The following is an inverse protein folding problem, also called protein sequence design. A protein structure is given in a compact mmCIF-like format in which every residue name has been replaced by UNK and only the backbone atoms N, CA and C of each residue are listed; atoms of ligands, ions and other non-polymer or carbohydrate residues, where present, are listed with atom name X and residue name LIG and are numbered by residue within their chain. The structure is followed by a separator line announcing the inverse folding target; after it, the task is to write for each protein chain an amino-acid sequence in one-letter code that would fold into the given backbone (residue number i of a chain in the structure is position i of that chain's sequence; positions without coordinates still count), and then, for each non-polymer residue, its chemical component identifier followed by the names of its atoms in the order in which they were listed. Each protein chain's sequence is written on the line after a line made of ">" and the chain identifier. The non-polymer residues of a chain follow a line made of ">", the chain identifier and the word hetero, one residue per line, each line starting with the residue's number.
data_IF_598199216657
#
_entry.id   IF_598199216657
#
_cell.length_a   1.000
_cell.length_b   1.000
_cell.length_c   1.000
_cell.angle_alpha   90.00
_cell.angle_beta   90.00
_cell.angle_gamma   90.00
#
_symmetry.space_group_name_H-M   'P 1'
#
loop_
_entity.id
_entity.type
_entity.pdbx_description
1 polymer ?
#
# COMPACT_ATOMS: atom_id res chain seq x y z
N UNK A 1 -0.85 19.82 7.97
CA UNK A 1 -0.80 18.19 8.52
C UNK A 1 -0.88 17.76 7.33
N UNK A 2 0.18 16.77 6.63
CA UNK A 2 0.03 16.47 5.52
C UNK A 2 -0.75 14.80 5.28
N UNK A 3 -1.71 13.90 4.94
CA UNK A 3 -2.09 12.99 5.14
C UNK A 3 -1.09 12.05 5.08
N UNK A 4 -0.41 12.29 4.48
CA UNK A 4 1.03 11.23 4.36
C UNK A 4 1.50 11.12 5.80
N UNK A 5 1.26 12.13 6.26
CA UNK A 5 2.29 11.90 7.71
C UNK A 5 1.36 11.28 8.59
N UNK A 6 -0.01 11.12 8.38
CA UNK A 6 -1.30 9.99 9.47
C UNK A 6 -1.36 8.53 8.98
N UNK A 7 -0.55 8.06 7.43
CA UNK A 7 -0.37 6.98 7.24
C UNK A 7 1.45 6.53 7.91
N UNK A 8 2.35 7.88 8.15
CA UNK A 8 3.52 7.69 8.39
C UNK A 8 3.60 7.55 9.76
N UNK A 9 2.79 8.36 10.33
CA UNK A 9 2.67 8.44 12.46
C UNK A 9 1.68 7.14 12.56
N UNK A 10 1.07 6.29 11.57
CA UNK A 10 -0.04 5.02 12.59
C UNK A 10 0.71 3.46 12.06
N UNK A 11 2.25 4.04 11.86
CA UNK A 11 3.34 2.77 11.43
C UNK A 11 4.50 3.24 12.15
N UNK A 12 4.79 2.05 12.94
CA UNK A 12 6.51 2.57 13.49
C UNK A 12 7.67 3.15 12.44
N UNK A 13 8.42 4.03 13.02
CA UNK A 13 9.79 4.63 12.16
C UNK A 13 10.67 3.66 11.63
N UNK A 14 10.42 2.55 11.01
CA UNK A 14 11.49 1.27 10.97
C UNK A 14 11.39 1.14 9.01
N UNK A 15 12.09 1.35 8.46
CA UNK A 15 12.12 0.61 7.12
C UNK A 15 10.47 1.35 6.28
N UNK A 16 9.54 1.32 6.67
CA UNK A 16 8.18 1.48 5.99
C UNK A 16 8.00 2.97 5.94
N UNK A 17 8.73 4.15 6.29
CA UNK A 17 8.57 5.42 5.87
C UNK A 17 9.48 5.56 4.27
N UNK A 18 10.54 5.09 4.10
CA UNK A 18 11.22 4.54 3.20
C UNK A 18 10.67 4.09 2.01
N UNK A 19 9.39 2.91 2.23
CA UNK A 19 8.56 2.30 1.57
C UNK A 19 7.53 2.81 0.72
N UNK A 20 6.90 3.28 1.59
CA UNK A 20 5.89 4.38 0.82
C UNK A 20 5.80 5.60 0.36
N UNK A 21 7.32 6.21 0.64
CA UNK A 21 7.30 7.31 -0.33
C UNK A 21 7.99 7.29 -1.05
N UNK A 22 8.85 5.73 -1.77
CA UNK A 22 9.55 5.33 -2.88
C UNK A 22 7.89 4.15 -3.78
N UNK A 23 7.10 4.14 -3.64
CA UNK A 23 6.16 3.20 -3.66
C UNK A 23 5.11 4.20 -4.90
N UNK A 24 4.84 3.60 -6.14
CA UNK A 24 3.91 4.35 -6.93
C UNK A 24 2.51 3.37 -6.78
N UNK A 25 1.72 4.24 -6.91
CA UNK A 25 0.27 3.94 -7.00
C UNK A 25 0.66 3.35 -8.58
N UNK A 26 0.65 2.29 -9.18
CA UNK A 26 0.42 1.56 -10.46
C UNK A 26 -0.90 1.47 -10.90
N UNK A 27 -2.21 1.14 -9.50
CA UNK A 27 -3.22 0.93 -10.36
C UNK A 27 -4.23 0.75 -9.14
N UNK A 28 -5.47 1.54 -9.24
CA UNK A 28 -6.69 1.43 -8.56
C UNK A 28 -7.44 0.98 -8.83
N UNK A 29 -8.50 0.02 -8.12
CA UNK A 29 -9.98 -0.60 -8.22
C UNK A 29 -10.18 -0.52 -6.79
N UNK A 30 -11.62 -0.12 -6.43
CA UNK A 30 -11.76 -0.22 -5.54
C UNK A 30 -11.89 -1.95 -4.65
N UNK A 31 -11.57 -1.82 -3.61
CA UNK A 31 -11.13 -3.25 -3.39
C UNK A 31 -9.83 -3.86 -3.35
N UNK A 32 -9.40 -3.20 -4.28
CA UNK A 32 -7.86 -3.63 -4.89
C UNK A 32 -6.74 -2.58 -5.82
N UNK A 33 -5.90 -2.07 -4.70
CA UNK A 33 -4.48 -1.40 -4.99
C UNK A 33 -3.12 -2.31 -5.36
N UNK A 34 -2.74 -1.56 -6.16
CA UNK A 34 -1.34 -2.17 -7.12
C UNK A 34 -0.38 -1.03 -6.51
N UNK A 35 0.73 -1.58 -6.40
CA UNK A 35 1.92 -0.89 -5.80
C UNK A 35 2.86 -1.44 -6.47
N UNK A 36 4.15 -0.09 -6.76
CA UNK A 36 5.45 -0.38 -7.52
C UNK A 36 6.48 0.08 -6.53
N UNK A 37 7.16 -0.34 -5.93
CA UNK A 37 8.58 0.00 -5.07
C UNK A 37 9.92 -0.95 -5.83
N UNK A 38 10.40 0.07 -6.55
CA UNK A 38 11.83 -0.51 -6.39
C UNK A 38 12.92 -1.07 -5.64
N UNK A 39 12.42 -0.64 -4.32
CA UNK A 39 13.09 -1.36 -2.93
C UNK A 39 12.66 -2.65 -2.63
N UNK A 40 11.86 -3.14 -3.42
CA UNK A 40 11.21 -4.48 -2.91
C UNK A 40 11.77 -5.49 -4.29
N UNK A 41 12.87 -4.83 -5.14
CA UNK A 41 13.32 -5.61 -6.31
C UNK A 41 14.18 -6.30 -5.43
N UNK A 42 14.50 -7.89 -5.84
CA UNK A 42 15.43 -8.56 -5.36
C UNK A 42 15.53 -8.63 -3.69
N UNK A 43 14.61 -8.17 -2.61
CA UNK A 43 14.48 -7.69 -1.52
C UNK A 43 13.89 -8.87 -0.50
N UNK A 44 13.82 -9.84 -0.06
CA UNK A 44 13.08 -10.78 -0.16
C UNK A 44 12.98 -10.63 1.71
N UNK A 45 13.72 -9.53 2.25
CA UNK A 45 13.90 -9.45 3.73
C UNK A 45 13.01 -8.13 4.15
N UNK A 46 12.57 -7.35 3.29
CA UNK A 46 12.04 -6.30 2.33
C UNK A 46 10.48 -6.63 2.56
N UNK A 47 10.32 -7.74 1.11
CA UNK A 47 9.26 -8.80 1.43
C UNK A 47 8.57 -9.29 2.32
N UNK A 48 9.29 -9.83 3.59
CA UNK A 48 9.02 -10.48 4.74
C UNK A 48 8.41 -9.29 5.51
N UNK A 49 8.92 -8.20 5.96
CA UNK A 49 8.45 -7.60 6.53
C UNK A 49 6.73 -6.58 5.73
N UNK A 50 6.77 -6.57 4.83
CA UNK A 50 5.76 -5.83 3.95
C UNK A 50 4.64 -7.08 4.15
N UNK A 51 4.92 -8.19 4.01
CA UNK A 51 3.76 -9.35 4.65
C UNK A 51 3.19 -9.19 6.01
N UNK A 52 4.10 -9.08 6.97
CA UNK A 52 4.45 -9.47 8.57
C UNK A 52 3.44 -8.17 8.23
N UNK A 53 3.19 -7.08 8.47
CA UNK A 53 2.77 -6.13 8.45
C UNK A 53 1.54 -5.70 7.87
N UNK A 54 1.22 -5.99 6.93
CA UNK A 54 0.10 -5.50 5.82
C UNK A 54 -0.59 -6.72 6.65
N UNK A 55 -0.55 -8.10 6.44
CA UNK A 55 -1.36 -8.70 6.81
C UNK A 55 -1.52 -9.14 8.71
N UNK A 56 -1.19 -8.26 9.34
CA UNK A 56 -1.71 -7.77 10.77
C UNK A 56 -3.25 -7.01 10.16
N UNK A 57 -3.32 -6.61 9.54
CA UNK A 57 -4.72 -5.48 9.33
C UNK A 57 -5.68 -6.36 8.91
N UNK A 58 -6.52 -5.87 9.80
CA UNK A 58 -8.00 -6.99 9.48
C UNK A 58 -9.01 -6.39 8.58
N UNK A 59 -8.49 -5.11 7.58
CA UNK A 59 -9.34 -4.59 6.92
C UNK A 59 -8.67 -5.03 5.51
N UNK A 60 -7.50 -5.89 4.87
CA UNK A 60 -7.22 -6.19 4.51
C UNK A 60 -7.16 -7.79 3.86
N UNK A 61 -7.64 -8.32 3.10
CA UNK A 61 -7.86 -9.71 2.72
C UNK A 61 -6.61 -10.26 2.54
N UNK A 62 -5.62 -10.02 1.78
CA UNK A 62 -4.70 -10.20 0.89
C UNK A 62 -4.07 -9.25 0.72
N UNK A 63 -2.21 -10.00 0.14
CA UNK A 63 -1.02 -9.14 -0.21
C UNK A 63 -0.31 -10.24 -1.03
N UNK A 64 -0.28 -9.78 -2.10
CA UNK A 64 1.02 -10.84 -2.68
C UNK A 64 2.43 -9.96 -3.66
N UNK A 65 3.27 -10.06 -3.55
CA UNK A 65 4.14 -9.76 -2.91
C UNK A 65 4.82 -9.94 -4.61
N UNK A 66 5.81 -9.47 -5.74
CA UNK A 66 6.39 -10.41 -6.77
C UNK A 66 8.03 -8.77 -6.03
N UNK A 67 9.31 -9.66 -5.74
CA UNK A 67 10.38 -9.02 -5.46
C UNK A 67 11.13 -9.01 -6.92
N UNK A 68 10.44 -10.05 -8.15
CA UNK A 68 11.65 -9.69 -9.38
C UNK A 68 11.16 -8.56 -10.47
N UNK A 69 10.11 -8.00 -10.33
CA UNK A 69 9.36 -6.58 -10.39
C UNK A 69 9.36 -5.54 -9.41
N UNK A 70 9.41 -5.91 -8.29
CA UNK A 70 8.84 -4.72 -7.28
C UNK A 70 7.23 -4.89 -7.23
N UNK A 71 6.88 -5.46 -7.59
CA UNK A 71 4.75 -5.43 -7.03
C UNK A 71 4.40 -5.68 -5.96
N UNK A 72 3.66 -5.02 -5.52
CA UNK A 72 2.94 -5.54 -4.26
C UNK A 72 1.35 -5.09 -4.70
N UNK A 73 0.27 -6.30 -4.83
CA UNK A 73 -1.12 -6.26 -5.32
C UNK A 73 -1.48 -6.59 -4.01
N UNK A 74 -2.23 -5.37 -2.99
CA UNK A 74 -3.54 -5.68 -1.82
C UNK A 74 -4.95 -5.81 -2.25
N UNK A 75 -5.20 -6.46 -1.57
CA UNK A 75 -6.89 -6.71 -1.73
C UNK A 75 -7.39 -6.74 -0.30
N UNK A 76 -8.94 -5.83 -0.54
CA UNK A 76 -9.13 -5.32 0.84
C UNK A 76 -10.73 -5.37 0.56
N UNK A 77 -11.49 -5.99 1.70
CA UNK A 77 -13.28 -5.35 1.39
C UNK A 77 -13.64 -3.80 2.00
N UNK A 78 -13.85 -3.18 0.61
CA UNK A 78 -13.80 -1.61 0.81
C UNK A 78 -14.54 -1.41 1.62
N UNK A 79 -15.57 -2.15 1.83
CA UNK A 79 -17.24 -1.16 3.39
C UNK A 79 -16.03 -1.82 4.58
N UNK A 80 -15.29 -2.25 4.54
CA UNK A 80 -14.88 -2.62 5.72
C UNK A 80 -13.59 -1.59 6.02
N UNK A 81 -12.82 -1.40 4.98
CA UNK A 81 -11.75 -0.15 4.98
C UNK A 81 -12.54 1.40 5.11
N UNK A 82 -13.54 1.16 4.32
CA UNK A 82 -14.43 2.51 4.32
C UNK A 82 -15.16 2.77 5.75
N UNK A 83 -15.45 1.98 6.87
CA UNK A 83 -15.72 1.95 7.95
C UNK A 83 -14.60 2.71 8.68
N UNK A 84 -13.20 2.88 8.68
CA UNK A 84 -12.17 3.41 9.10
C UNK A 84 -12.04 4.83 8.44
N UNK A 85 -12.47 6.01 8.98
CA UNK A 85 -12.11 7.49 8.35
C UNK A 85 -10.78 7.47 8.04
N UNK A 86 -9.82 7.25 8.42
CA UNK A 86 -8.37 7.03 8.20
C UNK A 86 -8.24 6.22 6.66
N UNK A 87 -8.75 5.31 7.16
CA UNK A 87 -8.20 4.43 5.74
C UNK A 87 -9.47 4.70 4.37
N UNK A 88 -10.21 5.27 4.43
CA UNK A 88 -11.04 5.74 3.31
C UNK A 88 -10.54 7.24 3.07
N UNK A 89 -9.63 7.67 3.44
CA UNK A 89 -8.89 8.99 3.12
C UNK A 89 -7.87 8.15 2.18
N UNK A 90 -6.93 7.50 2.85
CA UNK A 90 -5.94 6.49 2.14
C UNK A 90 -6.59 6.10 0.77
N UNK A 91 -8.25 5.42 0.56
CA UNK A 91 -8.38 4.87 -0.31
C UNK A 91 -8.68 6.00 -1.56
N UNK A 92 -9.06 7.27 -1.08
CA UNK A 92 -9.57 8.64 -1.94
C UNK A 92 -8.14 9.12 -2.04
N UNK A 93 -6.91 8.90 -1.42
CA UNK A 93 -5.65 9.50 -2.23
C UNK A 93 -5.24 8.82 -2.68
N UNK A 94 -4.77 6.86 -2.87
CA UNK A 94 -4.88 6.26 -4.01
C UNK A 94 -5.70 6.15 -5.35
N UNK A 95 -7.12 6.39 -4.95
CA UNK A 95 -8.23 7.21 -6.43
C UNK A 95 -7.72 7.77 -7.16
N UNK A 96 -6.90 8.85 -6.43
CA UNK A 96 -6.20 10.30 -7.30
C UNK A 96 -5.45 9.92 -7.97
N UNK A 97 -4.11 9.40 -7.30
CA UNK A 97 -3.14 9.43 -7.24
C UNK A 97 -2.05 7.74 -8.05
N UNK A 98 -3.41 7.63 -8.48
CA UNK A 98 -3.25 6.09 -9.63
C UNK A 98 -2.56 6.67 -10.51
N UNK A 99 -1.57 6.01 -11.46
CA UNK A 99 -0.94 6.57 -12.75
C UNK A 99 -2.21 6.10 -13.51
N UNK A 100 -2.80 7.34 -14.22
CA UNK A 100 -4.05 7.03 -15.39
C UNK A 100 -2.75 6.28 -16.66
N UNK A 101 -3.49 4.91 -16.73
CA UNK A 101 -3.42 4.42 -18.07
C UNK A 101 -3.85 5.79 -18.84
N UNK A 102 -2.64 6.15 -20.04
CA UNK A 102 -2.95 6.43 -21.12
C UNK A 102 -3.41 5.96 -21.28
N UNK A 103 -4.34 5.33 -22.00
CA UNK A 103 -5.00 4.86 -23.09
C UNK A 103 -4.41 5.22 -24.37
#
# INVERSE_FOLDING_TARGET
>A
MNIFDTIKNAIPQSAVDVFVRTTDIASYMPGRVRLYSKQLVNNAVLEAQVQAHLGTLAEIERVETNIETGSILITYEPERLRANAQLRRVEDYMRTHARRRAS
#
